data_IF_466149581321
#
_entry.id   IF_466149581321
#
_cell.length_a   1.000
_cell.length_b   1.000
_cell.length_c   1.000
_cell.angle_alpha   90.00
_cell.angle_beta   90.00
_cell.angle_gamma   90.00
#
_symmetry.space_group_name_H-M   'P 1'
#
loop_
_entity.id
_entity.type
_entity.pdbx_description
1 polymer ?
#
# COMPACT_ATOMS: atom_id res chain seq x y z
N UNK A 1 8.56 7.67 -20.44
CA UNK A 1 8.93 7.28 -19.00
C UNK A 1 8.81 5.28 -19.14
N UNK A 2 9.77 5.04 -18.40
CA UNK A 2 9.64 3.37 -18.07
C UNK A 2 8.46 3.45 -17.35
N UNK A 3 7.46 2.20 -17.52
CA UNK A 3 6.51 1.84 -17.00
C UNK A 3 7.00 0.63 -15.49
N UNK A 4 6.96 1.46 -14.15
CA UNK A 4 7.24 0.49 -13.32
C UNK A 4 6.10 -0.89 -13.34
N UNK A 5 7.02 -1.64 -13.13
CA UNK A 5 5.84 -2.91 -13.01
C UNK A 5 5.73 -3.05 -11.60
N UNK A 6 3.92 -3.11 -11.37
CA UNK A 6 3.23 -3.13 -9.81
C UNK A 6 3.01 -4.62 -9.51
N UNK A 7 3.57 -5.04 -8.68
CA UNK A 7 3.09 -6.10 -7.88
C UNK A 7 2.13 -6.61 -7.35
N UNK A 8 1.00 -7.09 -6.96
CA UNK A 8 0.03 -7.31 -6.34
C UNK A 8 0.10 -6.92 -4.86
N UNK A 9 1.28 -6.31 -4.66
CA UNK A 9 1.34 -5.44 -2.96
C UNK A 9 1.13 -4.22 -3.21
N UNK A 10 1.86 -4.05 -4.67
CA UNK A 10 1.77 -2.64 -4.99
C UNK A 10 0.01 -2.16 -5.14
N UNK A 11 -0.12 -2.89 -5.75
CA UNK A 11 -1.69 -2.49 -6.16
C UNK A 11 -2.70 -2.74 -5.18
N UNK A 12 -2.71 -3.78 -4.08
CA UNK A 12 -3.04 -3.74 -3.00
C UNK A 12 -2.96 -2.39 -1.82
N UNK A 13 -1.61 -1.89 -2.12
CA UNK A 13 -1.62 -0.67 -1.21
C UNK A 13 -2.10 0.80 -1.98
N UNK A 14 -2.02 0.81 -3.34
CA UNK A 14 -2.99 1.30 -4.19
C UNK A 14 -4.10 1.47 -4.17
N UNK A 15 -5.12 0.32 -4.04
CA UNK A 15 -6.46 0.32 -3.72
C UNK A 15 -6.87 0.86 -2.50
N UNK A 16 -5.98 0.36 -1.29
CA UNK A 16 -6.41 0.99 0.18
C UNK A 16 -6.29 2.25 0.24
N UNK A 17 -5.28 2.61 -0.49
CA UNK A 17 -5.00 4.22 -0.14
C UNK A 17 -5.79 4.89 -1.11
N UNK A 18 -6.17 4.40 -2.07
CA UNK A 18 -7.00 5.19 -3.33
C UNK A 18 -8.99 5.39 -2.29
N UNK A 19 -9.03 4.14 -1.66
CA UNK A 19 -10.26 4.34 -0.61
C UNK A 19 -10.37 4.88 0.62
N UNK A 20 -9.04 5.26 0.90
CA UNK A 20 -8.63 5.80 1.96
C UNK A 20 -7.58 6.78 2.29
N UNK A 21 -7.37 7.80 2.14
CA UNK A 21 -6.26 8.63 1.72
C UNK A 21 -5.42 9.07 3.29
N UNK A 22 -6.37 8.71 4.20
CA UNK A 22 -6.26 8.64 5.82
C UNK A 22 -5.62 7.74 6.37
N UNK A 23 -5.52 6.64 5.76
CA UNK A 23 -5.24 5.47 6.65
C UNK A 23 -3.92 5.84 7.26
N UNK A 24 -3.74 5.21 8.26
CA UNK A 24 -2.27 4.54 9.40
C UNK A 24 -1.16 3.57 8.22
N UNK A 25 -0.04 3.96 8.36
CA UNK A 25 0.70 3.07 7.81
C UNK A 25 0.50 1.80 8.39
N UNK A 26 0.54 1.77 9.55
CA UNK A 26 0.71 0.54 10.37
C UNK A 26 -0.93 -0.09 9.74
N UNK A 27 -1.99 0.05 9.62
CA UNK A 27 -3.44 -0.29 9.49
C UNK A 27 -3.19 -0.54 7.72
N UNK A 28 -2.51 0.58 6.99
CA UNK A 28 -2.40 0.03 5.38
C UNK A 28 -1.58 -1.04 4.91
N UNK A 29 -0.39 -1.34 5.72
CA UNK A 29 0.76 -2.31 5.81
C UNK A 29 0.04 -3.74 6.29
N UNK A 30 -0.91 -4.19 7.68
CA UNK A 30 -1.92 -5.00 7.62
C UNK A 30 -2.77 -5.48 6.61
N UNK A 31 -3.34 -4.68 5.61
CA UNK A 31 -4.59 -4.54 5.15
C UNK A 31 -3.92 -5.06 3.52
N UNK A 32 -2.31 -4.73 3.62
CA UNK A 32 -1.22 -5.35 2.43
C UNK A 32 -0.86 -6.58 2.50
N UNK A 33 -0.52 -7.21 3.93
CA UNK A 33 0.02 -8.19 4.01
C UNK A 33 1.21 -8.32 4.40
N UNK A 34 1.37 -6.99 5.05
CA UNK A 34 2.90 -6.82 5.41
C UNK A 34 3.04 -6.22 6.36
N UNK A 35 4.35 -6.11 6.99
CA UNK A 35 5.17 -5.40 8.42
C UNK A 35 5.05 -4.13 7.82
N UNK A 36 4.61 -3.08 8.25
CA UNK A 36 4.86 -1.91 8.20
C UNK A 36 6.40 -1.35 8.71
N UNK A 37 7.10 -0.69 7.63
CA UNK A 37 8.50 -0.14 8.47
C UNK A 37 8.32 0.96 9.42
N UNK A 38 8.80 1.33 10.33
CA UNK A 38 9.07 2.57 11.50
C UNK A 38 8.93 3.93 10.58
N UNK A 39 7.82 4.59 11.04
CA UNK A 39 7.73 5.78 9.94
C UNK A 39 7.82 6.87 10.97
#
# INVERSE_FOLDING_TARGET
>A
MKRAKLDHIDLRILAELQADGRITNVDLATKAGISAPPC
#
